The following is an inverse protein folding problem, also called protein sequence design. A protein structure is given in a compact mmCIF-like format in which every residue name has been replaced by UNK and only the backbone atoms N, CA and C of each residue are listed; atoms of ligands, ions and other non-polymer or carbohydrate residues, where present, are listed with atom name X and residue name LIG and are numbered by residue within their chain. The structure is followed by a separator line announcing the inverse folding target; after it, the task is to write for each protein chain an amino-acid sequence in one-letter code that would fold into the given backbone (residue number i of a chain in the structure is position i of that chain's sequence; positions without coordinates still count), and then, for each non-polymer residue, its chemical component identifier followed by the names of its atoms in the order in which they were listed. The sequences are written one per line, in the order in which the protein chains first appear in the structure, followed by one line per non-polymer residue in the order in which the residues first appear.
data_IF_600613253916
#
_entry.id   IF_600613253916
#
_cell.length_a   1.000
_cell.length_b   1.000
_cell.length_c   1.000
_cell.angle_alpha   90.00
_cell.angle_beta   90.00
_cell.angle_gamma   90.00
#
_symmetry.space_group_name_H-M   'P 1'
#
loop_
_entity.id
_entity.type
_entity.pdbx_description
1 polymer ?
#
# COMPACT_ATOMS: atom_id res chain seq x y z
N UNK A 1 -1.83 15.79 14.97
CA UNK A 1 -2.26 14.49 14.43
C UNK A 1 -3.78 15.33 14.13
N UNK A 2 -4.54 15.57 14.76
CA UNK A 2 -6.14 15.93 14.81
C UNK A 2 -6.72 16.27 13.54
N UNK A 3 -5.30 17.28 12.90
CA UNK A 3 -5.63 17.79 11.56
C UNK A 3 -5.30 16.65 10.33
N UNK A 4 -4.17 15.63 10.56
CA UNK A 4 -3.97 14.79 9.95
C UNK A 4 -5.40 13.79 9.40
N UNK A 5 -6.14 13.58 11.26
CA UNK A 5 -6.73 12.61 11.07
C UNK A 5 -8.49 12.97 10.55
N UNK A 6 -8.58 14.32 10.28
CA UNK A 6 -9.71 15.30 9.93
C UNK A 6 -9.41 15.20 8.45
N UNK A 7 -8.33 15.04 7.82
CA UNK A 7 -8.46 15.31 6.39
C UNK A 7 -7.94 13.85 5.71
N UNK A 8 -7.31 13.10 6.33
CA UNK A 8 -6.99 12.10 5.51
C UNK A 8 -7.56 10.60 5.69
N UNK A 9 -8.53 10.56 7.21
CA UNK A 9 -9.00 9.46 7.57
C UNK A 9 -10.43 9.13 6.78
N UNK A 10 -11.05 9.42 6.10
CA UNK A 10 -12.12 9.22 5.56
C UNK A 10 -11.56 8.35 4.01
N UNK A 11 -10.21 8.91 2.97
CA UNK A 11 -9.47 8.28 2.60
C UNK A 11 -8.72 7.12 2.71
N UNK A 12 -8.31 7.00 4.05
CA UNK A 12 -7.17 6.41 4.65
C UNK A 12 -8.07 4.71 4.68
N UNK A 13 -9.29 5.08 5.13
CA UNK A 13 -10.30 4.11 6.03
C UNK A 13 -10.73 3.08 4.33
N UNK A 14 -10.95 4.25 3.27
CA UNK A 14 -11.28 3.42 2.08
C UNK A 14 -10.39 2.65 1.80
N UNK A 15 -8.60 2.78 2.02
CA UNK A 15 -7.82 1.85 1.55
C UNK A 15 -7.94 0.96 2.40
N UNK A 16 -7.82 1.15 4.26
CA UNK A 16 -8.19 -0.21 4.80
C UNK A 16 -9.11 -1.31 4.71
N UNK A 17 -10.16 -0.93 4.31
CA UNK A 17 -11.33 -1.44 4.33
C UNK A 17 -11.50 -2.65 2.47
N UNK A 18 -10.83 -2.04 1.57
CA UNK A 18 -10.08 -2.68 0.71
C UNK A 18 -9.52 -3.44 0.74
N UNK A 19 -8.53 -3.47 1.58
CA UNK A 19 -7.88 -4.46 2.06
C UNK A 19 -8.40 -5.75 3.25
N UNK A 20 -9.00 -4.95 4.11
CA UNK A 20 -9.41 -6.41 5.33
C UNK A 20 -10.94 -6.57 5.65
N UNK A 21 -11.32 -5.98 4.28
CA UNK A 21 -13.10 -6.02 3.82
C UNK A 21 -14.04 -6.03 5.12
N UNK A 22 -13.63 -5.50 5.96
CA UNK A 22 -14.34 -5.69 7.40
C UNK A 22 -14.23 -4.56 7.83
N UNK A 23 -15.29 -3.78 8.50
CA UNK A 23 -15.74 -2.26 8.81
C UNK A 23 -14.73 -2.30 9.97
N UNK A 24 -14.81 -2.95 10.91
CA UNK A 24 -14.58 -3.09 12.57
C UNK A 24 -12.84 -2.98 12.24
N UNK A 25 -12.36 -4.34 11.56
CA UNK A 25 -10.87 -4.93 11.33
C UNK A 25 -10.54 -3.36 10.85
N UNK A 26 -11.19 -2.30 9.31
CA UNK A 26 -10.63 -1.27 8.93
C UNK A 26 -10.43 -0.06 9.97
N UNK A 27 -11.52 -0.06 10.43
CA UNK A 27 -11.17 0.89 12.21
C UNK A 27 -10.26 0.73 13.21
N UNK A 28 -10.39 -0.49 13.34
CA UNK A 28 -8.56 -0.90 14.05
C UNK A 28 -7.25 -0.72 13.55
N UNK A 29 -7.06 -1.27 12.40
CA UNK A 29 -6.59 -0.89 11.45
C UNK A 29 -5.86 0.79 11.39
N UNK A 30 -7.13 1.35 11.01
CA UNK A 30 -6.37 3.00 10.69
C UNK A 30 -6.59 3.49 12.44
N UNK A 31 -6.94 3.39 13.52
CA UNK A 31 -6.75 3.34 14.65
C UNK A 31 -4.86 3.13 15.51
N UNK A 32 -4.95 1.60 14.55
CA UNK A 32 -3.07 1.61 15.26
C UNK A 32 -2.27 2.25 14.41
N UNK A 33 -2.55 2.45 12.94
CA UNK A 33 -1.60 3.00 12.00
C UNK A 33 -1.58 4.60 12.63
N UNK A 34 -2.38 5.20 12.89
CA UNK A 34 -2.45 6.62 13.93
C UNK A 34 -1.55 6.70 14.58
N UNK A 35 -1.35 5.60 16.03
CA UNK A 35 -0.74 5.49 16.74
C UNK A 35 0.70 5.66 16.32
N UNK A 36 0.99 4.29 15.74
CA UNK A 36 2.03 4.14 15.10
C UNK A 36 2.63 5.49 13.86
N UNK A 37 1.79 5.99 13.50
CA UNK A 37 2.22 7.32 12.64
C UNK A 37 3.14 8.30 13.85
N UNK A 38 1.80 8.77 14.96
CA UNK A 38 2.57 9.08 15.50
C UNK A 38 3.96 9.28 16.71
N UNK A 39 4.10 8.05 16.85
CA UNK A 39 5.35 7.35 17.46
C UNK A 39 6.36 7.56 16.33
N UNK A 40 6.40 7.21 15.21
CA UNK A 40 7.33 7.17 14.18
C UNK A 40 7.51 8.62 13.44
N UNK A 41 6.53 9.81 13.85
CA UNK A 41 6.76 10.99 13.36
C UNK A 41 8.28 11.53 12.98
N UNK A 42 9.13 11.47 13.99
CA UNK A 42 10.47 11.81 13.76
C UNK A 42 11.36 10.80 12.73
N UNK A 43 10.47 9.94 12.59
CA UNK A 43 11.44 8.71 11.66
C UNK A 43 11.28 9.51 10.10
N UNK A 44 10.28 10.20 9.47
CA UNK A 44 9.90 10.75 8.48
C UNK A 44 10.48 11.73 7.65
N UNK A 45 11.41 11.21 6.67
CA UNK A 45 12.14 11.96 6.00
C UNK A 45 11.51 12.26 4.71
N UNK A 46 11.58 13.75 4.82
CA UNK A 46 11.03 14.24 3.69
C UNK A 46 11.92 13.92 2.13
N UNK A 47 12.83 13.92 2.28
CA UNK A 47 14.03 13.69 1.33
C UNK A 47 13.33 12.40 0.21
N UNK A 48 12.75 11.31 1.26
CA UNK A 48 12.36 10.06 0.49
C UNK A 48 10.82 9.73 0.00
N UNK A 49 10.15 11.40 -0.24
CA UNK A 49 8.93 11.23 -0.96
C UNK A 49 8.20 12.76 -0.03
N UNK A 50 6.62 12.36 0.12
CA UNK A 50 5.84 13.15 0.64
C UNK A 50 4.97 12.76 1.74
N UNK A 51 4.76 12.94 3.03
CA UNK A 51 3.99 12.99 4.25
C UNK A 51 3.04 11.76 3.99
N UNK A 52 2.87 12.46 3.05
CA UNK A 52 1.04 11.46 2.84
C UNK A 52 1.58 10.34 2.05
N UNK A 53 1.73 10.20 0.94
CA UNK A 53 2.66 8.61 0.70
C UNK A 53 3.54 7.76 1.99
N UNK A 54 3.92 8.44 2.74
CA UNK A 54 4.25 7.69 3.79
C UNK A 54 3.43 6.92 4.62
N UNK A 55 2.54 7.89 5.25
CA UNK A 55 0.89 7.73 6.10
C UNK A 55 0.28 6.64 5.07
N UNK A 56 0.26 6.72 3.67
CA UNK A 56 -0.88 5.88 2.97
C UNK A 56 -0.03 4.47 3.40
N UNK A 57 1.06 4.50 3.22
CA UNK A 57 2.35 2.84 3.40
C UNK A 57 2.15 2.29 4.83
N UNK A 58 1.95 3.51 6.11
CA UNK A 58 1.81 2.65 7.39
C UNK A 58 0.57 2.24 7.20
N UNK A 59 -0.65 2.87 7.32
CA UNK A 59 -2.12 2.01 6.77
C UNK A 59 -2.37 0.79 6.07
N UNK A 60 -1.33 0.96 4.76
CA UNK A 60 -1.95 -0.12 3.63
C UNK A 60 -0.84 -1.16 4.48
N UNK A 61 0.51 -1.15 5.10
CA UNK A 61 1.13 -2.06 5.63
C UNK A 61 0.37 -2.82 6.90
N UNK A 62 0.07 -1.80 7.74
CA UNK A 62 -0.88 -2.44 8.71
C UNK A 62 -2.27 -3.18 8.65
N UNK A 63 -2.95 -2.71 7.34
CA UNK A 63 -3.86 -3.66 6.62
C UNK A 63 -3.68 -5.08 6.26
N UNK A 64 -2.31 -5.24 5.87
CA UNK A 64 -1.59 -6.74 5.16
C UNK A 64 -1.49 -7.33 6.12
N UNK A 65 -0.43 -6.90 6.97
CA UNK A 65 -0.37 -7.67 8.37
C UNK A 65 -1.87 -7.94 9.05
N UNK A 66 -2.99 -7.55 9.10
CA UNK A 66 -4.08 -7.93 9.62
C UNK A 66 -4.54 -9.18 8.99
N UNK A 67 -4.22 -8.60 7.36
CA UNK A 67 -4.97 -10.37 7.08
C UNK A 67 -4.14 -11.24 7.00
N UNK A 68 -2.78 -11.33 6.99
CA UNK A 68 -1.65 -12.13 7.30
C UNK A 68 -1.77 -12.79 8.42
N UNK A 69 -2.53 -12.08 9.50
CA UNK A 69 -1.92 -12.72 11.15
C UNK A 69 -3.83 -13.42 11.13
N UNK A 70 -4.59 -13.10 10.16
CA UNK A 70 -5.99 -13.49 10.18
C UNK A 70 -6.14 -14.78 9.67
N UNK A 71 -5.43 -14.63 8.12
CA UNK A 71 -5.00 -15.97 7.93
C UNK A 71 -4.42 -17.16 7.97
N UNK A 72 -3.08 -17.16 9.15
CA UNK A 72 -2.83 -17.70 9.98
C UNK A 72 -4.12 -18.09 11.32
N UNK A 73 -4.79 -17.93 11.24
CA UNK A 73 -5.64 -18.21 12.70
C UNK A 73 -6.78 -18.78 11.40
N UNK A 74 -7.57 -18.70 10.32
CA UNK A 74 -8.51 -19.00 9.57
C UNK A 74 -8.24 -20.49 8.79
N UNK A 75 -7.03 -20.97 9.41
CA UNK A 75 -6.67 -22.51 8.55
C UNK A 75 -7.90 -23.19 9.42
N UNK A 76 -8.63 -23.25 10.19
CA UNK A 76 -9.40 -23.68 10.49
C UNK A 76 -11.49 -23.88 10.41
N UNK A 77 -11.75 -22.46 9.81
CA UNK A 77 -12.91 -22.00 9.22
C UNK A 77 -13.23 -21.38 7.46
N UNK A 78 -14.22 -22.06 7.04
CA UNK A 78 -14.13 -22.22 5.58
C UNK A 78 -15.40 -21.07 5.38
N UNK A 79 -15.69 -20.05 3.92
CA UNK A 79 -16.43 -19.42 3.85
C UNK A 79 -16.95 -17.80 4.85
N UNK A 80 -16.61 -16.90 4.09
CA UNK A 80 -17.60 -15.49 4.34
C UNK A 80 -17.08 -14.58 3.54
N UNK A 81 -17.31 -15.01 1.99
CA UNK A 81 -16.95 -13.93 0.71
C UNK A 81 -18.06 -12.86 1.05
N UNK A 82 -17.64 -11.56 1.56
CA UNK A 82 -18.34 -10.22 1.91
C UNK A 82 -18.17 -9.41 0.16
N UNK A 83 -18.84 -9.24 -0.46
CA UNK A 83 -19.41 -7.92 -1.25
C UNK A 83 -19.01 -6.33 -0.90
N UNK A 84 -17.84 -6.67 -1.32
CA UNK A 84 -17.37 -5.14 -1.03
C UNK A 84 -18.11 -4.23 -2.14
N UNK A 85 -19.34 -3.13 -1.91
CA UNK A 85 -19.25 -2.47 -2.95
C UNK A 85 -18.00 -1.80 -3.15
N UNK A 86 -17.54 -1.88 -4.53
CA UNK A 86 -16.21 -0.94 -5.03
C UNK A 86 -16.52 0.15 -5.87
N UNK A 87 -18.18 0.04 -6.05
CA UNK A 87 -18.36 1.63 -6.83
C UNK A 87 -18.24 2.84 -5.75
N UNK A 88 -18.59 2.74 -4.17
CA UNK A 88 -18.84 4.01 -3.67
C UNK A 88 -17.08 4.26 -3.20
N UNK A 89 -16.25 3.53 -2.97
CA UNK A 89 -14.88 3.23 -2.98
C UNK A 89 -14.35 3.95 -3.94
N UNK A 90 -14.58 3.64 -5.26
CA UNK A 90 -14.02 4.26 -6.64
C UNK A 90 -14.74 5.66 -7.05
N UNK A 91 -15.91 6.09 -6.60
CA UNK A 91 -15.98 7.23 -6.81
C UNK A 91 -16.09 8.24 -5.42
N UNK A 92 -15.08 7.73 -4.38
CA UNK A 92 -14.75 8.78 -3.33
C UNK A 92 -13.26 9.06 -3.56
N UNK A 93 -12.48 7.62 -4.29
CA UNK A 93 -11.18 7.97 -5.27
C UNK A 93 -11.07 9.35 -6.75
N UNK A 94 -12.68 9.13 -7.46
CA UNK A 94 -12.42 10.01 -8.82
C UNK A 94 -13.06 11.12 -8.22
N UNK A 95 -13.84 11.22 -7.02
CA UNK A 95 -13.81 12.80 -6.38
C UNK A 95 -12.64 13.26 -5.88
N UNK A 96 -11.78 12.82 -5.67
CA UNK A 96 -9.80 13.38 -4.96
C UNK A 96 -9.15 14.21 -6.42
N UNK A 97 -9.79 13.80 -7.30
CA UNK A 97 -8.71 14.54 -8.75
C UNK A 97 -8.81 13.92 -10.06
N UNK A 98 -8.15 14.90 -10.85
CA UNK A 98 -8.77 15.24 -12.66
C UNK A 98 -8.97 13.79 -13.03
N UNK A 99 -9.99 13.22 -13.25
CA UNK A 99 -9.61 11.71 -14.14
C UNK A 99 -8.48 12.54 -15.71
N UNK A 100 -8.65 12.92 -16.10
CA UNK A 100 -7.52 12.92 -16.99
C UNK A 100 -5.82 13.92 -16.77
N UNK A 101 -5.55 13.90 -15.39
CA UNK A 101 -4.38 13.44 -14.47
C UNK A 101 -3.77 12.65 -14.79
N UNK A 102 -4.88 11.79 -13.76
CA UNK A 102 -4.67 10.41 -13.27
C UNK A 102 -4.55 9.65 -14.52
N UNK A 103 -5.54 9.61 -15.38
CA UNK A 103 -4.52 8.97 -16.55
C UNK A 103 -3.39 9.24 -16.98
N UNK A 104 -3.04 10.54 -17.29
CA UNK A 104 -1.79 10.69 -18.09
C UNK A 104 -0.41 10.32 -16.88
N UNK A 105 -1.02 10.09 -15.53
CA UNK A 105 0.03 9.85 -14.33
C UNK A 105 0.43 7.94 -14.30
N UNK A 106 -1.22 7.45 -14.60
CA UNK A 106 -1.10 6.02 -14.88
C UNK A 106 0.01 5.79 -16.03
N UNK A 107 -0.02 6.34 -17.44
CA UNK A 107 0.28 6.05 -18.55
C UNK A 107 1.44 6.71 -18.49
N UNK A 108 2.35 7.36 -17.59
CA UNK A 108 3.68 7.47 -17.38
C UNK A 108 4.06 6.38 -16.58
N UNK A 109 3.72 6.06 -15.28
CA UNK A 109 3.97 5.16 -14.76
C UNK A 109 4.04 3.96 -15.22
N UNK A 110 3.13 3.36 -15.89
CA UNK A 110 3.31 2.45 -16.95
C UNK A 110 4.65 2.42 -17.84
N UNK A 111 4.72 3.20 -18.45
CA UNK A 111 6.24 3.55 -18.86
C UNK A 111 7.26 2.99 -17.93
N UNK A 112 7.54 4.26 -17.27
CA UNK A 112 8.56 3.84 -16.33
C UNK A 112 8.76 2.88 -15.46
N UNK A 113 7.67 2.01 -15.21
CA UNK A 113 7.81 -0.02 -14.70
C UNK A 113 8.13 -0.18 -15.49
N UNK A 114 7.95 -0.29 -16.84
CA UNK A 114 8.17 -1.24 -18.35
C UNK A 114 9.94 -0.61 -18.71
N UNK A 115 10.26 0.21 -18.07
CA UNK A 115 11.76 0.51 -18.53
C UNK A 115 12.30 0.05 -17.26
N UNK A 116 12.30 -0.56 -16.13
CA UNK A 116 12.66 -1.30 -15.03
C UNK A 116 12.93 -2.45 -15.86
N UNK A 117 14.50 -3.19 -14.84
CA UNK A 117 14.62 -4.23 -14.70
C UNK A 117 13.64 -5.06 -14.85
N UNK A 118 13.44 -6.42 -15.02
CA UNK A 118 12.47 -7.12 -15.15
C UNK A 118 11.89 -7.46 -13.17
N UNK A 119 13.18 -8.22 -12.53
CA UNK A 119 13.26 -8.48 -11.55
C UNK A 119 12.65 -7.15 -10.54
N UNK A 120 13.24 -6.45 -10.77
CA UNK A 120 13.27 -5.37 -9.36
C UNK A 120 11.38 -4.70 -9.88
N UNK A 121 11.27 -5.01 -11.40
CA UNK A 121 9.18 -4.58 -11.15
C UNK A 121 8.84 -5.68 -10.96
N UNK A 122 9.15 -6.82 -11.02
CA UNK A 122 7.94 -8.11 -10.63
C UNK A 122 7.92 -7.70 -8.89
N UNK A 123 9.52 -7.39 -8.54
CA UNK A 123 9.80 -6.90 -6.53
C UNK A 123 8.84 -5.92 -6.39
N UNK A 124 8.40 -5.24 -6.74
CA UNK A 124 7.57 -3.82 -7.03
C UNK A 124 6.30 -4.39 -7.38
N UNK A 125 5.71 -5.09 -7.97
CA UNK A 125 4.92 -5.48 -8.41
C UNK A 125 4.04 -6.40 -7.10
N UNK A 126 4.78 -7.33 -6.51
CA UNK A 126 4.35 -8.50 -6.01
C UNK A 126 4.15 -7.52 -4.58
N UNK A 127 5.41 -6.36 -3.95
CA UNK A 127 4.95 -6.24 -3.05
C UNK A 127 3.87 -5.11 -2.58
N UNK A 128 3.29 -4.15 -3.60
CA UNK A 128 2.76 -2.97 -4.21
C UNK A 128 1.00 -3.47 -4.29
N UNK A 129 1.04 -4.22 -5.17
CA UNK A 129 0.10 -5.23 -6.04
C UNK A 129 -0.89 -6.19 -5.38
N UNK A 130 0.57 -7.10 -5.56
CA UNK A 130 -0.58 -8.34 -4.77
C UNK A 130 -0.18 -8.63 -2.86
N UNK A 131 0.22 -7.07 -2.63
CA UNK A 131 0.45 -7.16 -0.84
C UNK A 131 2.18 -8.26 -0.37
N UNK A 132 2.41 -8.94 -1.20
CA UNK A 132 3.49 -9.74 -0.48
C UNK A 132 4.27 -9.27 0.27
N UNK A 133 4.70 -9.75 1.32
CA UNK A 133 6.20 -9.13 2.54
C UNK A 133 7.22 -9.63 1.64
N UNK A 134 7.87 -9.03 1.82
CA UNK A 134 9.40 -9.54 1.08
C UNK A 134 10.04 -10.73 1.47
N UNK A 135 9.32 -11.64 2.55
CA UNK A 135 9.86 -13.20 2.66
C UNK A 135 9.17 -13.87 1.45
N UNK A 136 7.94 -13.44 1.96
CA UNK A 136 6.91 -14.30 0.26
C UNK A 136 7.60 -14.16 -0.81
N UNK A 137 8.21 -12.89 -1.33
CA UNK A 137 8.42 -12.62 -2.34
C UNK A 137 9.83 -13.51 -2.67
N UNK A 138 10.64 -13.03 -1.63
CA UNK A 138 12.34 -13.87 -1.61
C UNK A 138 12.29 -15.19 -1.49
N UNK A 139 10.97 -16.16 -1.25
CA UNK A 139 10.45 -17.83 -1.61
C UNK A 139 10.08 -17.83 -2.39
N UNK A 140 8.87 -16.79 -3.15
CA UNK A 140 8.42 -16.86 -4.45
C UNK A 140 9.37 -17.22 -5.85
N UNK A 141 10.59 -16.11 -5.43
CA UNK A 141 11.63 -15.80 -6.51
C UNK A 141 13.15 -16.46 -6.21
N UNK A 142 12.60 -17.41 -5.34
CA UNK A 142 14.34 -18.07 -4.67
C UNK A 142 15.38 -17.35 -4.70
N UNK A 143 15.13 -16.45 -4.20
CA UNK A 143 15.78 -15.16 -4.01
C UNK A 143 16.30 -14.65 -2.53
N UNK A 144 17.53 -14.73 -2.33
CA UNK A 144 17.73 -13.81 -1.10
C UNK A 144 17.29 -12.60 -0.67
N UNK A 145 16.84 -12.82 0.66
CA UNK A 145 15.15 -11.61 1.20
C UNK A 145 16.49 -10.42 0.61
N UNK A 146 17.64 -10.40 1.08
CA UNK A 146 18.46 -8.86 1.16
C UNK A 146 18.65 -8.22 -0.36
N UNK A 147 18.64 -9.68 -1.05
CA UNK A 147 18.31 -8.67 -2.82
C UNK A 147 17.37 -8.53 -3.25
N UNK A 148 16.26 -8.76 -2.50
CA UNK A 148 14.83 -8.25 -2.73
C UNK A 148 14.76 -7.16 -2.05
N UNK A 149 14.71 -6.99 -1.19
CA UNK A 149 14.86 -5.53 0.12
C UNK A 149 15.63 -4.43 -1.15
N UNK A 150 16.95 -5.08 -1.22
CA UNK A 150 17.77 -4.14 -2.36
C UNK A 150 17.06 -3.59 -3.85
N UNK A 151 16.21 -4.35 -4.39
CA UNK A 151 15.62 -4.54 -5.87
C UNK A 151 14.63 -3.72 -5.48
N UNK A 152 13.56 -3.87 -4.71
CA UNK A 152 12.89 -3.04 -4.40
C UNK A 152 13.00 -1.56 -3.74
N UNK A 153 14.04 -1.02 -3.19
CA UNK A 153 14.63 -0.14 -2.95
C UNK A 153 14.99 0.63 -4.35
N UNK A 154 15.82 0.16 -5.28
CA UNK A 154 16.85 0.42 -6.55
C UNK A 154 15.75 0.99 -7.45
N UNK A 155 14.68 -0.07 -7.43
CA UNK A 155 13.50 0.17 -8.53
C UNK A 155 12.52 1.41 -8.16
N UNK A 156 12.50 1.05 -6.77
CA UNK A 156 11.41 2.59 -6.23
C UNK A 156 12.38 3.94 -6.36
N UNK A 157 13.03 3.85 -5.98
CA UNK A 157 13.94 4.85 -6.74
C UNK A 157 14.08 5.32 -7.91
N UNK A 158 14.32 4.71 -8.73
CA UNK A 158 14.43 4.54 -10.54
C UNK A 158 12.90 5.10 -10.61
N UNK A 159 11.76 4.66 -10.14
CA UNK A 159 10.23 5.50 -10.82
C UNK A 159 10.51 6.45 -10.13
N UNK A 160 10.92 6.48 -9.05
CA UNK A 160 11.01 8.23 -8.52
C UNK A 160 11.40 9.48 -9.23
N UNK A 161 12.96 9.04 -10.01
CA UNK A 161 13.37 9.63 -10.67
C UNK A 161 12.62 9.98 -12.16
N UNK A 162 12.15 8.91 -12.77
CA UNK A 162 11.01 8.93 -13.82
C UNK A 162 10.27 9.54 -13.91
N UNK A 163 9.55 9.31 -13.10
CA UNK A 163 8.20 10.21 -12.19
C UNK A 163 7.72 11.63 -12.35
N UNK A 164 9.48 12.02 -11.96
CA UNK A 164 9.92 13.31 -11.50
C UNK A 164 9.46 13.95 -10.36
#
# INVERSE_FOLDING_TARGET
MQQLYQRESRYLMGVALRIVRQRQQAEDVLHDAFISIWQRAESFNPALGEGRGWVYSVVRNAALNMVRSGARQVSLDEDAAVAVDDQASLAAYAAAGDPFELRADLGKLHGCLSGLEPARRDCILYAYVEGCSHGEIAERLQTPLGTVKAWIQRGMRALRECMG
#
